data_IF_066285504060
#
_entry.id   IF_066285504060
#
_cell.length_a   1.000
_cell.length_b   1.000
_cell.length_c   1.000
_cell.angle_alpha   90.00
_cell.angle_beta   90.00
_cell.angle_gamma   90.00
#
_symmetry.space_group_name_H-M   'P 1'
#
loop_
_entity.id
_entity.type
_entity.pdbx_description
1 polymer ?
#
# COMPACT_ATOMS: atom_id res chain seq x y z
N UNK A 1 -12.75 10.63 -9.77
CA UNK A 1 -11.12 10.82 -9.91
C UNK A 1 -11.09 9.55 -11.63
N UNK A 2 -11.34 9.89 -12.45
CA UNK A 2 -11.42 9.18 -13.66
C UNK A 2 -9.89 8.68 -13.97
N UNK A 3 -9.40 7.62 -14.19
CA UNK A 3 -8.02 7.45 -14.76
C UNK A 3 -8.22 7.14 -16.38
N UNK A 4 -7.49 8.21 -16.86
CA UNK A 4 -7.22 8.32 -18.26
C UNK A 4 -6.47 7.29 -19.05
N UNK A 5 -7.12 6.69 -20.52
CA UNK A 5 -6.82 5.52 -21.17
C UNK A 5 -5.41 5.43 -21.13
N UNK A 6 -4.67 6.92 -21.10
CA UNK A 6 -3.17 6.79 -21.11
C UNK A 6 -2.59 6.21 -19.71
N UNK A 7 -2.98 6.83 -18.40
CA UNK A 7 -2.29 6.14 -17.04
C UNK A 7 -2.76 4.87 -16.83
N UNK A 8 -4.00 3.98 -17.15
CA UNK A 8 -4.19 2.97 -17.29
C UNK A 8 -3.58 2.13 -18.07
N UNK A 9 -3.10 2.84 -19.38
CA UNK A 9 -1.93 1.80 -20.20
C UNK A 9 -0.42 1.46 -19.23
N UNK A 10 -0.37 2.92 -19.10
CA UNK A 10 1.13 2.70 -17.86
C UNK A 10 1.03 1.80 -16.58
N UNK A 11 -0.14 1.86 -15.83
CA UNK A 11 -0.57 1.22 -15.00
C UNK A 11 -0.63 -0.82 -15.34
N UNK A 12 -1.27 -1.07 -16.18
CA UNK A 12 -0.88 -2.39 -16.99
C UNK A 12 0.11 -2.43 -18.24
N UNK A 13 1.35 -2.13 -18.04
CA UNK A 13 2.32 -1.94 -19.02
C UNK A 13 2.69 -3.53 -19.70
N UNK A 14 2.61 -4.42 -18.90
CA UNK A 14 3.14 -5.97 -19.19
C UNK A 14 1.75 -6.48 -19.84
N UNK A 15 1.93 -6.80 -20.45
CA UNK A 15 1.15 -8.14 -21.01
C UNK A 15 2.13 -9.21 -21.77
N UNK A 16 1.18 -10.33 -21.50
CA UNK A 16 2.02 -12.02 -21.31
C UNK A 16 1.59 -12.12 -23.15
N UNK A 17 3.13 -12.18 -23.77
CA UNK A 17 3.49 -12.61 -25.01
C UNK A 17 4.18 -13.88 -25.27
N UNK A 18 4.04 -14.23 -26.16
CA UNK A 18 4.54 -15.16 -27.10
C UNK A 18 5.75 -14.73 -28.01
N UNK A 19 6.98 -15.02 -26.98
CA UNK A 19 8.28 -14.50 -27.88
C UNK A 19 8.91 -16.27 -28.34
N UNK A 20 9.51 -16.01 -29.27
CA UNK A 20 10.87 -17.29 -29.66
C UNK A 20 12.39 -17.02 -28.73
N UNK A 21 12.49 -17.64 -28.26
CA UNK A 21 13.64 -17.33 -27.07
C UNK A 21 14.50 -19.22 -27.35
N UNK A 22 15.65 -18.81 -27.90
CA UNK A 22 16.48 -19.65 -28.17
C UNK A 22 16.08 -21.36 -28.94
N UNK A 23 15.06 -20.59 -30.05
CA UNK A 23 14.01 -21.85 -31.13
C UNK A 23 13.23 -22.05 -30.16
N UNK A 24 12.54 -21.74 -29.12
CA UNK A 24 11.38 -21.84 -28.48
C UNK A 24 10.67 -21.26 -27.88
N UNK A 25 9.13 -21.38 -28.62
CA UNK A 25 8.21 -20.27 -27.80
C UNK A 25 8.20 -20.50 -26.39
N UNK A 26 8.06 -19.30 -25.65
CA UNK A 26 7.81 -19.35 -24.34
C UNK A 26 6.59 -17.22 -24.21
N UNK A 27 5.98 -17.77 -23.22
CA UNK A 27 5.17 -16.91 -22.86
C UNK A 27 6.04 -15.96 -21.82
N UNK A 28 6.32 -14.32 -22.24
CA UNK A 28 6.53 -13.42 -21.17
C UNK A 28 6.43 -12.59 -21.43
N UNK A 29 6.72 -11.88 -19.74
CA UNK A 29 5.63 -10.45 -20.03
C UNK A 29 6.58 -9.32 -20.37
N UNK A 30 6.01 -8.59 -21.26
CA UNK A 30 6.65 -7.70 -22.23
C UNK A 30 5.70 -5.66 -21.82
N UNK A 31 6.23 -5.00 -22.11
CA UNK A 31 5.66 -3.48 -21.88
C UNK A 31 5.57 -3.16 -23.58
N UNK A 32 5.99 -3.79 -23.99
CA UNK A 32 6.12 -2.99 -25.93
C UNK A 32 6.01 -1.56 -25.82
N UNK A 33 7.28 -1.54 -25.18
CA UNK A 33 8.10 0.35 -25.25
C UNK A 33 7.46 1.02 -24.49
N UNK A 34 6.52 0.71 -23.77
CA UNK A 34 5.40 1.58 -22.46
C UNK A 34 6.10 1.95 -21.30
N UNK A 35 5.88 2.84 -20.74
CA UNK A 35 6.52 2.79 -19.52
C UNK A 35 5.71 2.32 -18.33
N UNK A 36 6.70 1.62 -17.33
CA UNK A 36 5.50 0.91 -16.07
C UNK A 36 5.50 1.50 -15.15
N UNK A 37 4.78 2.21 -15.08
CA UNK A 37 4.65 3.39 -13.76
C UNK A 37 4.18 2.34 -12.20
N UNK A 38 3.58 1.06 -12.26
CA UNK A 38 3.69 0.27 -11.05
C UNK A 38 4.99 -0.19 -10.93
N UNK A 39 5.89 -0.72 -11.97
CA UNK A 39 7.14 -1.29 -11.51
C UNK A 39 8.14 0.13 -11.00
N UNK A 40 8.04 1.66 -11.32
CA UNK A 40 8.88 2.56 -12.06
C UNK A 40 8.86 3.14 -9.96
N UNK A 41 7.43 2.88 -9.50
CA UNK A 41 6.66 3.23 -8.34
C UNK A 41 7.51 2.38 -7.13
N UNK A 42 6.98 0.79 -7.97
CA UNK A 42 7.72 -0.50 -6.54
C UNK A 42 9.38 -0.58 -6.46
N UNK A 43 9.69 -0.10 -7.79
CA UNK A 43 11.55 0.85 -7.13
C UNK A 43 11.57 1.47 -6.53
N UNK A 44 11.41 2.46 -6.47
CA UNK A 44 11.20 4.02 -5.84
C UNK A 44 10.73 3.37 -4.58
N UNK A 45 9.58 2.99 -4.24
CA UNK A 45 9.34 2.26 -2.38
C UNK A 45 10.36 1.30 -2.38
N UNK A 46 10.94 0.40 -3.10
CA UNK A 46 11.94 -0.46 -2.72
C UNK A 46 13.39 0.39 -2.27
N UNK A 47 14.07 1.15 -3.09
CA UNK A 47 15.03 1.99 -2.64
C UNK A 47 14.94 2.91 -1.90
N UNK A 48 13.64 4.11 -1.84
CA UNK A 48 13.68 4.47 -0.27
C UNK A 48 13.51 3.48 1.47
N UNK A 49 13.07 2.54 1.17
CA UNK A 49 12.83 1.14 1.85
C UNK A 49 14.44 1.09 2.43
N UNK A 50 15.09 0.67 1.49
CA UNK A 50 16.31 0.10 1.75
C UNK A 50 17.23 1.53 2.44
N UNK A 51 17.13 2.71 1.72
CA UNK A 51 17.76 3.63 2.23
C UNK A 51 16.96 3.84 3.89
N UNK A 52 15.80 3.74 4.13
CA UNK A 52 15.34 3.91 5.57
C UNK A 52 15.76 3.15 6.42
N UNK A 53 16.07 1.46 5.94
CA UNK A 53 16.55 0.68 7.07
C UNK A 53 18.23 1.12 7.19
N UNK A 54 18.65 1.69 6.00
CA UNK A 54 20.45 1.66 6.47
C UNK A 54 20.54 2.88 7.03
N UNK A 55 20.27 4.08 7.29
CA UNK A 55 20.43 4.95 7.51
C UNK A 55 19.08 5.92 8.74
N UNK A 56 18.19 4.70 8.96
CA UNK A 56 17.39 5.05 10.16
C UNK A 56 16.88 4.20 10.83
N UNK A 57 17.90 2.91 10.69
CA UNK A 57 17.38 1.73 11.35
C UNK A 57 16.12 1.19 11.28
N UNK A 58 14.91 1.68 10.30
CA UNK A 58 13.69 1.33 10.33
C UNK A 58 13.37 -0.12 10.39
N UNK A 59 12.50 -0.34 11.46
CA UNK A 59 11.89 -1.84 11.34
C UNK A 59 10.73 -2.26 11.08
N UNK A 60 10.63 -2.74 10.24
CA UNK A 60 9.42 -2.69 10.02
C UNK A 60 8.48 -4.03 11.03
N UNK A 61 9.10 -4.75 11.59
CA UNK A 61 8.40 -5.30 12.31
C UNK A 61 7.91 -4.68 13.75
N UNK A 62 8.21 -3.72 14.01
CA UNK A 62 8.12 -2.54 15.51
C UNK A 62 7.05 -1.79 15.05
N UNK A 63 7.18 -1.63 13.39
CA UNK A 63 6.25 -0.61 13.16
C UNK A 63 4.97 -1.14 12.79
N UNK A 64 4.75 -2.22 12.29
CA UNK A 64 3.46 -3.66 12.52
C UNK A 64 3.66 -3.74 13.96
N UNK A 65 3.45 -3.96 14.68
CA UNK A 65 3.54 -3.44 16.29
C UNK A 65 2.91 -2.38 16.30
N UNK A 66 3.37 -1.42 16.54
CA UNK A 66 2.80 -0.13 16.76
C UNK A 66 1.16 0.18 16.25
N UNK A 67 1.67 -0.06 14.82
CA UNK A 67 0.55 -0.02 14.21
C UNK A 67 -1.09 -0.65 14.49
N UNK A 68 -0.92 -2.67 14.95
CA UNK A 68 -1.62 -3.24 15.63
C UNK A 68 -1.74 -2.44 17.75
N UNK A 69 -1.23 -2.19 18.17
CA UNK A 69 -1.48 -1.36 19.17
C UNK A 69 -2.51 -0.13 18.95
N UNK A 70 -2.26 1.00 17.88
CA UNK A 70 -2.85 2.07 17.72
C UNK A 70 -4.38 1.77 17.19
N UNK A 71 -4.67 0.56 16.59
CA UNK A 71 -5.93 -0.25 16.38
C UNK A 71 -6.69 -0.67 17.10
N UNK A 72 -5.90 -0.97 18.78
CA UNK A 72 -6.45 -1.35 19.99
C UNK A 72 -6.73 -0.52 20.78
N UNK A 73 -6.03 0.94 20.60
CA UNK A 73 -6.04 2.19 21.55
C UNK A 73 -7.33 2.91 21.40
N UNK A 74 -7.80 2.60 19.72
CA UNK A 74 -8.99 3.69 19.48
C UNK A 74 -10.22 3.06 19.84
N UNK A 75 -11.01 3.53 20.91
CA UNK A 75 -12.15 3.52 21.45
C UNK A 75 -13.76 3.68 20.22
N UNK A 76 -14.12 2.63 19.89
CA UNK A 76 -15.03 2.55 18.98
C UNK A 76 -16.21 3.38 19.41
N UNK A 77 -16.90 3.69 18.32
CA UNK A 77 -18.08 4.67 17.95
C UNK A 77 -18.70 4.02 19.48
N UNK A 78 -18.94 2.90 19.21
CA UNK A 78 -20.50 2.52 20.68
C UNK A 78 -19.71 2.83 22.01
N UNK A 79 -18.50 2.54 22.14
CA UNK A 79 -17.25 2.81 23.43
C UNK A 79 -17.69 4.19 23.53
N UNK A 80 -17.23 5.16 22.40
CA UNK A 80 -17.39 6.88 22.65
C UNK A 80 -18.68 7.37 22.90
N UNK A 81 -19.56 6.36 22.44
CA UNK A 81 -20.70 6.63 22.69
C UNK A 81 -21.66 6.72 24.24
N UNK A 82 -20.97 5.45 24.41
CA UNK A 82 -21.75 4.95 26.08
C UNK A 82 -20.54 5.69 27.10
N UNK A 83 -19.15 6.34 26.70
CA UNK A 83 -18.68 7.14 27.44
C UNK A 83 -19.21 8.84 27.97
N UNK A 84 -19.67 9.31 26.40
CA UNK A 84 -20.62 10.33 26.62
C UNK A 84 -21.95 10.21 27.19
N UNK A 85 -22.34 9.08 27.14
CA UNK A 85 -23.67 8.67 27.49
C UNK A 85 -23.52 8.89 28.93
N UNK A 86 -22.61 8.24 29.62
CA UNK A 86 -22.29 8.08 30.99
C UNK A 86 -21.94 9.45 31.96
N UNK A 87 -21.79 10.57 31.29
CA UNK A 87 -21.51 11.89 31.80
C UNK A 87 -23.02 12.58 31.91
N UNK A 88 -23.96 11.78 31.76
CA UNK A 88 -25.43 12.91 32.05
C UNK A 88 -26.27 12.14 33.45
N UNK A 89 -25.20 11.69 34.06
CA UNK A 89 -25.71 11.53 35.69
C UNK A 89 -24.92 11.59 36.79
N UNK A 90 -25.21 13.07 36.92
CA UNK A 90 -24.39 14.12 37.92
C UNK A 90 -24.91 15.45 37.84
N UNK A 91 -26.48 15.75 38.34
CA UNK A 91 -26.82 16.49 39.29
C UNK A 91 -27.98 16.49 39.42
N UNK A 92 -29.32 16.50 40.34
CA UNK A 92 -30.32 16.92 40.80
C UNK A 92 -30.36 16.97 42.18
N UNK A 93 -29.87 17.47 42.87
CA UNK A 93 -30.03 18.04 44.58
C UNK A 93 -31.48 17.90 44.86
#
# INVERSE_FOLDING_TARGET
MFFTEVEAKQLVAEELVEKLVNGKFRLLWDAKGRRNEALDCLVYASAALRVSVQRWQLDLEALATSRKSEEQDTPTLEQLAAMLAGGVNGNNH
#
